data_IF_511299660618
#
_entry.id   IF_511299660618
#
_cell.length_a   1.000
_cell.length_b   1.000
_cell.length_c   1.000
_cell.angle_alpha   90.00
_cell.angle_beta   90.00
_cell.angle_gamma   90.00
#
_symmetry.space_group_name_H-M   'P 1'
#
loop_
_entity.id
_entity.type
_entity.pdbx_description
1 polymer ?
#
# COMPACT_ATOMS: atom_id res chain seq x y z
N UNK A 1 -20.37 48.50 -26.86
CA UNK A 1 -20.84 47.60 -27.98
C UNK A 1 -20.96 45.72 -27.15
N UNK A 2 -21.90 45.61 -27.89
CA UNK A 2 -23.15 44.45 -27.25
C UNK A 2 -21.81 42.93 -28.13
N UNK A 3 -22.15 42.48 -27.41
CA UNK A 3 -21.63 40.59 -28.00
C UNK A 3 -22.14 39.72 -27.13
N UNK A 4 -23.13 39.30 -26.57
CA UNK A 4 -23.75 38.07 -26.28
C UNK A 4 -23.86 36.66 -26.75
N UNK A 5 -22.91 36.22 -26.80
CA UNK A 5 -23.17 34.40 -27.65
C UNK A 5 -23.93 33.78 -26.61
N UNK A 6 -25.28 33.52 -27.37
CA UNK A 6 -25.67 32.62 -26.77
C UNK A 6 -25.33 31.07 -26.98
N UNK A 7 -25.57 30.39 -25.94
CA UNK A 7 -25.19 28.63 -26.56
C UNK A 7 -26.61 28.37 -26.26
N UNK A 8 -27.23 27.66 -26.92
CA UNK A 8 -28.13 26.98 -27.24
C UNK A 8 -28.36 25.20 -26.54
N UNK A 9 -28.73 25.42 -25.37
CA UNK A 9 -28.78 23.96 -24.61
C UNK A 9 -29.82 22.82 -25.73
N UNK A 10 -29.55 21.95 -26.41
CA UNK A 10 -30.34 21.05 -26.94
C UNK A 10 -30.62 19.74 -25.67
N UNK A 11 -31.67 20.07 -25.38
CA UNK A 11 -32.22 18.98 -24.34
C UNK A 11 -32.71 17.67 -25.13
N UNK A 12 -32.48 16.73 -25.30
CA UNK A 12 -32.62 15.63 -26.34
C UNK A 12 -33.23 14.73 -25.34
N UNK A 13 -34.73 14.40 -25.10
CA UNK A 13 -35.44 13.54 -24.09
C UNK A 13 -35.18 12.45 -25.04
N UNK A 14 -34.13 11.22 -24.67
CA UNK A 14 -34.56 9.90 -24.54
C UNK A 14 -35.81 9.31 -23.96
N UNK A 15 -36.78 8.62 -24.22
CA UNK A 15 -37.87 7.66 -23.65
C UNK A 15 -37.31 6.30 -23.84
N UNK A 16 -36.84 6.05 -22.69
CA UNK A 16 -36.67 4.34 -23.07
C UNK A 16 -37.74 3.02 -22.54
N UNK A 17 -38.14 2.58 -23.17
CA UNK A 17 -39.24 1.72 -23.01
C UNK A 17 -38.86 0.67 -22.13
N UNK A 18 -39.33 0.60 -20.93
CA UNK A 18 -39.21 -0.40 -20.21
C UNK A 18 -40.01 -2.00 -20.58
N UNK A 19 -38.68 -2.75 -20.80
CA UNK A 19 -38.64 -4.33 -20.93
C UNK A 19 -38.52 -4.55 -19.30
N UNK A 20 -39.94 -5.04 -18.74
CA UNK A 20 -39.45 -6.14 -17.76
C UNK A 20 -39.49 -7.26 -17.28
N UNK A 21 -38.26 -7.44 -18.12
CA UNK A 21 -37.67 -9.20 -17.64
C UNK A 21 -37.67 -9.09 -16.37
N UNK A 22 -38.02 -9.95 -15.88
CA UNK A 22 -38.61 -10.29 -14.44
C UNK A 22 -37.27 -10.42 -13.62
N UNK A 23 -36.98 -9.37 -13.06
CA UNK A 23 -35.96 -9.58 -11.37
C UNK A 23 -36.22 -10.79 -10.67
N UNK A 24 -35.31 -11.42 -11.03
CA UNK A 24 -35.11 -12.46 -9.97
C UNK A 24 -33.90 -11.71 -9.09
N UNK A 25 -35.07 -11.58 -8.20
CA UNK A 25 -33.79 -10.85 -6.64
C UNK A 25 -33.19 -11.43 -6.34
N UNK A 26 -32.05 -11.59 -6.76
CA UNK A 26 -30.82 -12.38 -6.51
C UNK A 26 -30.96 -12.66 -4.70
N UNK A 27 -31.24 -13.61 -4.29
CA UNK A 27 -31.25 -13.61 -2.80
C UNK A 27 -30.33 -12.97 -2.49
N UNK A 28 -30.08 -12.46 -0.90
CA UNK A 28 -29.35 -11.68 -0.17
C UNK A 28 -28.04 -12.27 -0.56
N UNK A 29 -27.39 -12.60 -1.04
CA UNK A 29 -25.58 -13.35 -1.28
C UNK A 29 -25.42 -13.77 0.51
N UNK A 30 -26.09 -14.79 0.88
CA UNK A 30 -25.00 -15.57 2.54
C UNK A 30 -23.96 -15.20 2.17
N UNK A 31 -22.84 -14.56 2.89
CA UNK A 31 -21.80 -14.29 3.05
C UNK A 31 -20.90 -15.58 3.18
N UNK A 32 -20.50 -15.97 2.29
CA UNK A 32 -20.02 -16.64 2.27
C UNK A 32 -18.93 -17.51 3.27
N UNK A 33 -19.15 -19.03 3.67
CA UNK A 33 -18.31 -19.44 5.04
C UNK A 33 -16.59 -18.94 4.39
N UNK A 34 -16.54 -18.66 3.28
CA UNK A 34 -14.81 -18.66 2.57
C UNK A 34 -14.63 -17.43 3.34
N UNK A 35 -15.15 -16.14 3.35
CA UNK A 35 -14.93 -15.19 3.72
C UNK A 35 -15.11 -14.78 5.31
N UNK A 36 -15.73 -16.16 5.64
CA UNK A 36 -14.95 -15.79 7.67
C UNK A 36 -14.11 -17.61 7.92
N UNK A 37 -14.45 -18.14 7.44
CA UNK A 37 -13.44 -18.88 7.72
C UNK A 37 -13.25 -19.53 6.28
N UNK A 38 -11.51 -18.85 6.26
CA UNK A 38 -10.72 -19.44 4.51
C UNK A 38 -10.37 -20.70 4.61
N UNK A 39 -10.04 -21.27 5.77
CA UNK A 39 -9.60 -22.32 5.59
C UNK A 39 -10.03 -23.54 5.60
N UNK A 40 -11.52 -23.09 5.50
CA UNK A 40 -12.43 -24.52 5.25
C UNK A 40 -12.16 -24.97 3.76
N UNK A 41 -12.53 -26.57 3.57
CA UNK A 41 -12.05 -27.37 2.52
C UNK A 41 -12.99 -26.89 1.47
N UNK A 42 -13.96 -26.62 1.31
CA UNK A 42 -15.02 -26.19 0.87
C UNK A 42 -14.61 -24.68 0.02
N UNK A 43 -13.81 -23.83 0.65
CA UNK A 43 -13.29 -23.04 -0.17
C UNK A 43 -12.27 -22.71 -0.98
N UNK A 44 -11.59 -24.30 -1.54
CA UNK A 44 -11.33 -24.76 -2.48
C UNK A 44 -11.06 -24.14 -4.25
N UNK A 45 -12.70 -23.38 -4.40
CA UNK A 45 -13.00 -23.72 -6.16
C UNK A 45 -13.95 -22.01 -5.15
N UNK A 46 -13.54 -21.27 -4.44
CA UNK A 46 -14.47 -20.12 -4.18
C UNK A 46 -14.01 -18.88 -4.78
N UNK A 47 -14.34 -17.72 -5.49
CA UNK A 47 -13.52 -16.74 -6.16
C UNK A 47 -14.11 -15.62 -5.37
N UNK A 48 -13.23 -14.94 -4.78
CA UNK A 48 -13.93 -13.50 -3.82
C UNK A 48 -14.37 -12.64 -5.17
N UNK A 49 -15.28 -12.41 -5.05
CA UNK A 49 -16.02 -11.24 -5.92
C UNK A 49 -15.51 -9.95 -6.32
N UNK A 50 -14.67 -9.31 -7.41
CA UNK A 50 -13.95 -8.44 -7.83
C UNK A 50 -14.53 -7.00 -7.02
N UNK A 51 -15.62 -6.68 -7.00
CA UNK A 51 -16.34 -5.48 -6.33
C UNK A 51 -16.09 -5.09 -5.05
N UNK A 52 -15.46 -6.80 -4.04
CA UNK A 52 -15.57 -6.29 -2.51
C UNK A 52 -14.06 -6.18 -2.39
N UNK A 53 -13.01 -6.41 -3.77
CA UNK A 53 -11.83 -6.22 -3.40
C UNK A 53 -11.32 -4.50 -3.57
N UNK A 54 -12.09 -4.48 -4.66
CA UNK A 54 -12.13 -2.76 -5.11
C UNK A 54 -12.81 -1.87 -4.68
N UNK A 55 -14.03 -2.19 -3.65
CA UNK A 55 -14.02 -1.55 -2.49
C UNK A 55 -13.44 -1.24 -1.47
N UNK A 56 -12.57 -1.87 -1.16
CA UNK A 56 -11.61 -2.15 0.02
C UNK A 56 -9.93 -1.40 -0.45
N UNK A 57 -10.10 -1.63 -1.77
CA UNK A 57 -8.62 -0.42 -2.16
C UNK A 57 -9.32 0.28 -2.39
N UNK A 58 -10.57 0.75 -2.90
CA UNK A 58 -10.99 2.09 -3.19
C UNK A 58 -11.55 3.05 -1.82
N UNK A 59 -11.64 2.38 -0.75
CA UNK A 59 -11.75 2.94 0.82
C UNK A 59 -10.27 3.25 1.24
N UNK A 60 -9.24 2.74 1.18
CA UNK A 60 -7.61 2.63 1.46
C UNK A 60 -7.28 3.61 0.89
N UNK A 61 -7.44 3.83 -0.15
CA UNK A 61 -6.81 4.66 -1.45
C UNK A 61 -7.74 6.65 -1.22
N UNK A 62 -8.73 6.19 -0.97
CA UNK A 62 -9.61 7.43 -0.49
C UNK A 62 -8.67 7.83 0.57
N UNK A 63 -8.57 7.03 2.01
CA UNK A 63 -8.29 7.70 3.04
C UNK A 63 -6.45 8.03 2.95
N UNK A 64 -5.64 7.20 2.15
CA UNK A 64 -4.57 7.38 1.94
C UNK A 64 -3.60 7.04 0.56
N UNK A 65 -4.47 7.91 -0.55
CA UNK A 65 -3.96 7.89 -1.56
C UNK A 65 -2.52 8.33 -2.08
N UNK A 66 -1.39 8.55 -1.06
CA UNK A 66 -0.11 8.44 -1.51
C UNK A 66 0.98 7.09 -1.41
N UNK A 67 -0.15 6.23 -1.07
CA UNK A 67 0.76 5.30 -0.52
C UNK A 67 0.94 4.72 -2.42
N UNK A 68 2.35 4.12 -2.10
CA UNK A 68 2.29 2.82 -3.18
C UNK A 68 1.31 2.02 -4.27
N UNK A 69 0.63 1.58 -3.56
CA UNK A 69 -0.30 0.20 -3.55
C UNK A 69 -1.19 1.38 -4.28
N UNK A 70 -1.94 2.60 -3.96
CA UNK A 70 -2.52 3.21 -4.67
C UNK A 70 -2.57 4.08 -6.14
N UNK A 71 -1.02 4.53 -6.13
CA UNK A 71 -0.70 4.60 -7.39
C UNK A 71 -0.50 3.51 -8.63
N UNK A 72 -0.23 2.11 -8.22
CA UNK A 72 -0.04 0.93 -8.68
C UNK A 72 -1.86 0.75 -8.81
N UNK A 73 -3.11 1.19 -8.45
CA UNK A 73 -4.39 1.16 -8.35
C UNK A 73 -4.78 2.15 -9.68
N UNK A 74 -4.55 3.09 -9.56
CA UNK A 74 -4.45 4.69 -10.53
C UNK A 74 -3.79 4.17 -11.59
N UNK A 75 -2.55 3.53 -12.01
CA UNK A 75 -2.04 2.97 -13.09
C UNK A 75 -2.87 1.96 -13.86
N UNK A 76 -3.28 0.80 -13.21
CA UNK A 76 -4.12 0.06 -13.64
C UNK A 76 -5.46 0.38 -14.32
N UNK A 77 -6.30 1.23 -13.43
CA UNK A 77 -7.47 2.01 -13.65
C UNK A 77 -7.24 2.46 -15.21
N UNK A 78 -6.18 3.43 -15.48
CA UNK A 78 -5.65 4.35 -16.38
C UNK A 78 -5.40 3.20 -17.82
N UNK A 79 -4.86 1.98 -17.87
CA UNK A 79 -4.37 1.67 -18.70
C UNK A 79 -4.68 0.02 -18.62
N UNK A 80 -5.99 -0.40 -19.26
CA UNK A 80 -5.92 -1.46 -19.45
C UNK A 80 -4.97 -2.85 -19.95
N UNK A 81 -3.94 -2.32 -20.85
CA UNK A 81 -2.79 -3.09 -21.21
C UNK A 81 -1.58 -3.65 -20.69
N UNK A 82 -1.64 -3.17 -19.35
CA UNK A 82 -0.85 -3.28 -18.27
C UNK A 82 -1.08 -4.62 -18.22
N UNK A 83 0.23 -5.48 -17.06
CA UNK A 83 0.65 -6.30 -16.65
C UNK A 83 -0.71 -6.97 -16.13
N UNK A 84 -1.65 -8.09 -16.58
CA UNK A 84 -3.06 -8.38 -16.01
C UNK A 84 -2.48 -9.06 -14.05
N UNK A 85 -1.52 -9.85 -14.31
CA UNK A 85 -0.61 -10.02 -13.40
C UNK A 85 -0.85 -9.09 -12.08
N UNK A 86 -0.29 -7.82 -12.07
CA UNK A 86 -0.01 -7.17 -11.19
C UNK A 86 -1.27 -5.97 -11.07
N UNK A 87 -1.88 -6.03 -12.15
CA UNK A 87 -3.51 -4.93 -12.23
C UNK A 87 -4.36 -6.13 -11.38
N UNK A 88 -4.27 -7.59 -11.40
CA UNK A 88 -5.38 -8.34 -10.98
C UNK A 88 -5.18 -7.42 -9.23
N UNK A 89 -7.11 -6.98 -8.72
CA UNK A 89 -7.30 -6.21 -8.16
C UNK A 89 -7.28 -6.66 -6.86
N UNK A 90 -6.81 -8.57 -6.54
CA UNK A 90 -6.20 -9.13 -5.27
C UNK A 90 -4.74 -8.91 -5.37
N UNK A 91 -4.16 -8.66 -6.58
CA UNK A 91 -2.59 -8.14 -6.41
C UNK A 91 -2.40 -6.88 -5.73
N UNK A 92 -3.42 -6.06 -6.14
CA UNK A 92 -3.17 -4.69 -5.90
C UNK A 92 -3.59 -4.60 -4.25
N UNK A 93 -4.78 -5.34 -4.10
CA UNK A 93 -5.22 -4.97 -1.89
C UNK A 93 -4.16 -5.76 -1.36
N UNK A 94 -3.48 -7.07 -2.19
CA UNK A 94 -2.48 -7.88 -1.08
C UNK A 94 -1.05 -6.03 -1.11
N UNK A 95 -0.70 -5.67 -2.21
CA UNK A 95 0.53 -4.92 -2.16
C UNK A 95 0.02 -3.75 -0.84
N UNK A 96 -1.22 -3.53 -0.96
CA UNK A 96 -1.78 -2.42 0.01
C UNK A 96 -1.65 -2.87 1.69
N UNK A 97 -1.85 -4.21 1.62
CA UNK A 97 -2.45 -4.97 2.84
C UNK A 97 -1.20 -5.44 3.38
N UNK A 98 -0.08 -6.22 2.57
CA UNK A 98 1.31 -6.82 3.24
C UNK A 98 2.35 -5.78 4.05
N UNK A 99 2.58 -4.13 3.29
CA UNK A 99 3.60 -3.61 3.72
C UNK A 99 3.22 -3.54 5.48
N UNK A 100 3.95 -3.84 6.71
CA UNK A 100 3.82 -3.38 8.28
C UNK A 100 3.70 -2.14 8.26
N UNK A 101 5.07 -1.27 7.83
CA UNK A 101 4.88 0.01 7.86
C UNK A 101 3.52 0.83 7.89
N UNK A 102 2.85 0.19 6.43
CA UNK A 102 1.62 0.88 6.08
C UNK A 102 0.53 0.52 6.80
N UNK A 103 0.77 -0.30 8.13
CA UNK A 103 -0.39 -1.02 8.55
C UNK A 103 -1.24 -0.28 9.45
N UNK A 104 -0.87 0.90 9.53
CA UNK A 104 -1.42 1.89 10.76
C UNK A 104 -2.63 2.86 10.23
N UNK A 105 -2.28 2.91 8.79
CA UNK A 105 -3.03 3.40 7.75
C UNK A 105 -4.25 2.16 7.39
N UNK A 106 -3.88 0.94 6.66
CA UNK A 106 -4.91 0.22 6.46
C UNK A 106 -5.11 -0.87 7.03
N UNK A 107 -4.97 -0.98 8.14
CA UNK A 107 -5.68 -2.12 9.41
C UNK A 107 -6.77 -2.25 9.08
N UNK A 108 -7.73 -1.39 9.40
CA UNK A 108 -9.06 -1.28 9.56
C UNK A 108 -9.69 -1.72 8.55
N UNK A 109 -9.36 -1.38 6.87
CA UNK A 109 -9.91 -2.23 5.92
C UNK A 109 -9.11 -3.42 5.63
N UNK A 110 -8.03 -3.16 5.55
CA UNK A 110 -7.38 -4.97 5.69
C UNK A 110 -7.09 -6.09 5.93
N UNK A 111 -8.10 -5.61 7.52
CA UNK A 111 -8.46 -6.49 8.73
C UNK A 111 -9.62 -7.18 8.16
N UNK A 112 -10.50 -6.04 7.53
CA UNK A 112 -11.93 -7.39 7.26
C UNK A 112 -11.87 -7.21 5.75
N UNK A 113 -11.11 -7.68 4.94
CA UNK A 113 -10.90 -7.83 3.53
C UNK A 113 -9.66 -9.11 3.68
N UNK A 114 -8.42 -8.46 2.96
CA UNK A 114 -7.18 -9.53 2.48
C UNK A 114 -6.53 -10.30 3.77
N UNK A 115 -6.53 -9.67 5.05
CA UNK A 115 -5.97 -10.66 6.31
C UNK A 115 -7.05 -11.63 6.47
N UNK A 116 -8.56 -11.33 5.98
CA UNK A 116 -9.52 -12.44 6.35
C UNK A 116 -9.38 -13.58 5.24
N UNK A 117 -9.45 -13.56 4.01
CA UNK A 117 -9.28 -14.05 2.56
C UNK A 117 -8.34 -14.75 2.31
N UNK A 118 -7.14 -14.09 2.77
CA UNK A 118 -5.83 -14.68 2.60
C UNK A 118 -5.05 -14.93 3.77
N UNK A 119 -6.06 -14.99 5.19
CA UNK A 119 -5.23 -15.86 6.29
C UNK A 119 -4.27 -17.19 6.03
N UNK A 120 -3.39 -17.41 7.02
CA UNK A 120 -2.31 -18.21 6.78
C UNK A 120 -3.27 -19.76 6.58
N UNK A 121 -3.20 -20.73 5.56
CA UNK A 121 -3.60 -21.72 5.19
C UNK A 121 -4.48 -21.35 4.68
N UNK A 122 -5.40 -20.37 4.30
CA UNK A 122 -6.69 -20.58 3.62
C UNK A 122 -6.86 -21.20 2.04
N UNK A 123 -7.47 -21.99 1.82
CA UNK A 123 -8.14 -22.79 0.53
C UNK A 123 -8.77 -21.69 -0.60
N UNK A 124 -8.56 -20.61 -0.18
CA UNK A 124 -9.08 -19.99 -1.81
C UNK A 124 -7.81 -19.78 -2.62
N UNK A 125 -8.50 -19.85 -3.62
CA UNK A 125 -7.22 -20.16 -4.73
C UNK A 125 -6.29 -18.68 -5.06
N UNK A 126 -7.23 -18.15 -4.79
CA UNK A 126 -6.43 -16.72 -5.72
C UNK A 126 -5.88 -15.90 -4.48
N UNK A 127 -5.83 -16.47 -3.32
CA UNK A 127 -4.29 -15.93 -1.99
C UNK A 127 -3.27 -16.28 -2.63
N UNK A 128 -3.19 -17.62 -3.65
CA UNK A 128 -1.57 -18.19 -3.70
C UNK A 128 -0.90 -17.74 -4.72
N UNK A 129 -2.25 -17.55 -5.88
CA UNK A 129 -1.26 -17.01 -6.78
C UNK A 129 -1.84 -15.65 -7.33
N UNK A 130 -2.16 -14.95 -6.56
CA UNK A 130 -2.15 -13.40 -6.83
C UNK A 130 -1.55 -12.51 -5.16
N UNK A 131 -0.34 -12.48 -5.16
CA UNK A 131 0.64 -11.64 -3.91
C UNK A 131 1.03 -10.36 -4.41
N UNK A 132 1.30 -9.62 -3.42
CA UNK A 132 1.77 -8.02 -3.87
C UNK A 132 2.64 -8.12 -4.74
N UNK A 133 2.51 -7.07 -5.35
CA UNK A 133 3.64 -6.69 -6.24
C UNK A 133 5.07 -6.92 -5.98
N UNK A 134 6.40 -7.72 -6.50
CA UNK A 134 7.67 -8.15 -5.96
C UNK A 134 8.14 -6.83 -5.73
N UNK A 135 8.85 -6.56 -4.83
CA UNK A 135 9.68 -5.37 -4.34
C UNK A 135 8.96 -4.13 -4.84
N UNK A 136 7.14 -4.06 -4.21
CA UNK A 136 6.76 -2.44 -3.95
C UNK A 136 7.17 -2.14 -2.32
N UNK A 137 7.69 -1.19 -2.11
CA UNK A 137 8.25 -0.59 -0.95
C UNK A 137 6.95 -0.50 -0.64
N UNK A 138 6.76 -0.36 0.90
CA UNK A 138 5.51 0.82 1.78
C UNK A 138 5.78 2.03 1.73
N UNK A 139 4.73 2.93 1.75
CA UNK A 139 4.41 4.04 1.71
C UNK A 139 5.69 5.01 2.47
N UNK A 140 5.83 4.16 3.46
CA UNK A 140 6.61 4.91 4.83
C UNK A 140 7.91 5.07 4.31
N UNK A 141 8.46 3.69 3.83
CA UNK A 141 9.98 3.65 2.95
C UNK A 141 10.11 4.74 1.82
N UNK A 142 9.26 4.96 0.98
CA UNK A 142 9.16 5.63 -0.01
C UNK A 142 9.18 7.07 0.57
N UNK A 143 8.37 7.33 1.17
CA UNK A 143 8.31 8.76 2.34
C UNK A 143 10.00 9.36 2.39
N UNK A 144 10.41 8.29 3.48
CA UNK A 144 11.94 7.95 4.22
C UNK A 144 12.53 8.31 2.87
N UNK A 145 12.97 7.82 1.85
CA UNK A 145 13.88 7.84 0.78
C UNK A 145 13.69 9.02 -0.13
N UNK A 146 12.14 9.10 0.00
CA UNK A 146 12.35 10.69 -1.07
C UNK A 146 12.95 11.64 -0.05
N UNK A 147 12.46 11.94 1.19
CA UNK A 147 12.95 13.11 1.95
C UNK A 147 14.39 13.14 1.86
N UNK A 148 15.25 11.17 2.60
CA UNK A 148 16.54 11.62 2.60
C UNK A 148 17.12 12.17 1.43
N UNK A 149 16.92 11.97 -0.01
CA UNK A 149 17.21 12.39 -1.38
C UNK A 149 17.45 13.87 -1.15
N UNK A 150 16.44 14.24 -1.11
CA UNK A 150 16.27 15.64 -1.17
C UNK A 150 16.69 16.59 -0.28
N UNK A 151 17.42 15.46 1.45
CA UNK A 151 18.19 16.71 2.16
C UNK A 151 19.57 16.92 1.26
N UNK A 152 20.11 15.36 0.36
CA UNK A 152 21.68 15.22 -0.02
C UNK A 152 21.32 16.06 -1.05
N UNK A 153 20.24 16.27 -1.66
CA UNK A 153 20.07 17.49 -3.09
C UNK A 153 18.67 18.18 -3.36
N UNK A 154 18.80 19.26 -2.50
CA UNK A 154 17.70 20.01 -2.07
C UNK A 154 17.03 20.82 -3.44
N UNK A 155 17.58 20.96 -4.52
CA UNK A 155 17.63 21.79 -6.24
C UNK A 155 16.54 20.89 -6.63
N UNK A 156 16.53 19.30 -6.75
CA UNK A 156 15.92 18.79 -7.45
C UNK A 156 14.76 18.82 -7.99
N UNK A 157 13.94 19.06 -9.31
CA UNK A 157 13.09 19.31 -9.45
C UNK A 157 11.66 18.86 -8.48
N UNK A 158 12.10 17.30 -8.37
CA UNK A 158 10.97 16.63 -7.47
C UNK A 158 10.84 16.72 -6.29
N UNK A 159 12.11 17.01 -5.54
CA UNK A 159 12.11 17.65 -4.32
C UNK A 159 11.04 18.58 -4.01
N UNK A 160 10.56 19.64 -4.74
CA UNK A 160 9.31 20.58 -4.55
C UNK A 160 8.24 19.76 -4.85
N UNK A 161 7.91 18.97 -5.23
CA UNK A 161 6.82 18.10 -4.93
C UNK A 161 6.15 17.82 -3.88
N UNK A 162 7.12 17.20 -3.13
CA UNK A 162 7.31 16.28 -1.45
C UNK A 162 7.86 17.74 -0.60
N UNK A 163 6.29 17.62 0.07
CA UNK A 163 7.21 18.83 1.38
C UNK A 163 8.17 17.56 1.98
N UNK A 164 9.06 17.88 3.33
CA UNK A 164 9.01 16.56 4.70
C UNK A 164 7.94 15.82 5.12
N UNK A 165 8.22 15.50 5.53
CA UNK A 165 6.89 13.96 6.56
C UNK A 165 6.68 14.66 7.32
N UNK A 166 5.42 14.98 7.55
CA UNK A 166 4.43 14.85 8.64
C UNK A 166 4.99 14.21 10.05
N UNK A 167 5.08 15.44 11.29
CA UNK A 167 5.92 14.86 12.14
C UNK A 167 4.94 13.67 12.99
N UNK A 168 3.67 13.64 12.63
CA UNK A 168 2.62 12.45 13.52
C UNK A 168 2.61 11.52 12.99
N UNK A 169 2.28 11.48 11.58
CA UNK A 169 2.16 10.50 10.50
C UNK A 169 3.73 9.59 9.87
N UNK A 170 4.55 10.42 9.75
CA UNK A 170 5.68 9.78 8.87
C UNK A 170 5.65 9.87 7.63
N UNK A 171 4.55 10.45 7.18
CA UNK A 171 4.34 10.52 5.79
C UNK A 171 4.24 11.93 4.99
N UNK A 172 4.52 12.20 3.60
CA UNK A 172 4.49 13.52 3.06
C UNK A 172 2.91 13.53 2.34
N UNK A 173 2.35 14.66 2.29
CA UNK A 173 1.40 15.19 1.95
C UNK A 173 1.79 15.45 0.12
N UNK A 174 1.86 14.03 -0.33
CA UNK A 174 1.91 14.44 -1.90
C UNK A 174 2.11 12.82 -2.65
N UNK A 175 1.76 13.10 -3.69
CA UNK A 175 2.81 11.39 -4.63
C UNK A 175 3.89 11.49 -4.56
N UNK A 176 4.32 10.85 -3.57
CA UNK A 176 5.43 10.12 -3.32
C UNK A 176 6.41 9.49 -3.97
N UNK A 177 4.83 8.40 -4.59
CA UNK A 177 5.64 7.29 -5.80
C UNK A 177 5.96 8.13 -6.94
N UNK A 178 5.35 8.99 -7.70
CA UNK A 178 5.92 9.78 -8.83
C UNK A 178 7.42 10.44 -8.13
N UNK A 179 7.30 11.12 -7.49
CA UNK A 179 8.65 11.96 -6.98
C UNK A 179 9.30 10.76 -6.85
N UNK A 180 9.39 9.63 -5.97
CA UNK A 180 10.51 8.70 -5.73
C UNK A 180 10.70 7.79 -7.17
N UNK A 181 9.87 8.03 -8.34
CA UNK A 181 10.20 7.43 -9.51
C UNK A 181 10.80 8.10 -10.19
N UNK A 182 10.80 9.39 -10.62
CA UNK A 182 11.08 10.62 -11.03
C UNK A 182 12.80 10.62 -10.38
N UNK A 183 12.54 10.74 -9.46
CA UNK A 183 14.45 10.94 -8.34
C UNK A 183 14.98 9.47 -9.09
N UNK A 184 14.60 8.60 -8.71
CA UNK A 184 15.54 7.52 -8.76
C UNK A 184 15.22 6.70 -10.24
N UNK A 185 14.89 7.45 -11.44
CA UNK A 185 15.29 8.00 -13.18
C UNK A 185 16.16 8.31 -13.02
N UNK A 186 16.30 9.51 -12.53
CA UNK A 186 17.40 10.65 -12.32
C UNK A 186 18.60 10.08 -12.18
N UNK A 187 18.90 9.57 -11.37
CA UNK A 187 19.81 9.36 -10.27
C UNK A 187 19.87 7.47 -9.93
N UNK A 188 19.90 6.90 -10.99
CA UNK A 188 19.79 5.19 -10.32
C UNK A 188 20.91 4.67 -9.76
N UNK A 189 21.37 5.29 -9.69
CA UNK A 189 23.19 5.02 -8.75
C UNK A 189 23.19 5.52 -7.56
N UNK A 190 22.03 5.87 -6.91
CA UNK A 190 21.92 6.41 -5.66
C UNK A 190 21.71 5.09 -4.82
N UNK A 191 22.00 5.14 -3.00
CA UNK A 191 21.97 4.15 -2.39
C UNK A 191 20.26 4.15 -2.02
N UNK A 192 19.73 5.35 -2.00
CA UNK A 192 18.03 5.12 -1.19
C UNK A 192 16.95 4.65 -2.25
N UNK A 193 17.68 4.38 -3.67
CA UNK A 193 17.16 3.83 -5.20
C UNK A 193 17.32 2.30 -5.28
N UNK A 194 17.79 1.53 -4.21
CA UNK A 194 18.25 -0.18 -4.39
C UNK A 194 16.99 -0.42 -4.23
N UNK A 195 15.75 -0.02 -3.38
CA UNK A 195 14.23 -0.54 -3.53
C UNK A 195 13.66 -0.64 -4.98
N UNK A 196 13.68 0.73 -5.73
CA UNK A 196 13.32 1.00 -6.86
C UNK A 196 13.85 -0.02 -7.96
N UNK A 197 14.82 -0.25 -7.86
CA UNK A 197 15.73 -0.64 -8.99
C UNK A 197 15.53 -2.20 -9.05
N UNK A 198 15.31 -2.95 -7.45
CA UNK A 198 15.18 -4.30 -7.35
C UNK A 198 13.65 -4.27 -7.86
N UNK A 199 12.53 -3.52 -7.66
CA UNK A 199 11.18 -3.83 -8.00
C UNK A 199 11.35 -3.65 -9.65
N UNK A 200 12.02 -2.56 -10.33
CA UNK A 200 12.22 -2.81 -11.51
C UNK A 200 12.81 -4.18 -12.39
N UNK A 201 14.03 -4.24 -11.82
CA UNK A 201 14.57 -5.52 -12.53
C UNK A 201 13.28 -6.83 -11.89
N UNK A 202 13.08 -6.97 -11.04
CA UNK A 202 11.86 -8.58 -11.10
C UNK A 202 11.10 -8.19 -11.76
N UNK A 203 10.16 -7.03 -12.42
CA UNK A 203 8.72 -6.65 -12.71
C UNK A 203 8.87 -6.23 -14.12
N UNK A 204 9.88 -5.25 -14.14
CA UNK A 204 9.59 -4.58 -15.48
C UNK A 204 8.28 -3.56 -15.45
N UNK A 205 7.40 -3.39 -14.40
CA UNK A 205 5.87 -2.78 -14.35
C UNK A 205 6.00 -0.92 -15.03
N UNK A 206 6.42 -1.34 -16.28
CA UNK A 206 6.21 0.16 -16.80
C UNK A 206 5.30 1.36 -16.26
N UNK A 207 4.36 1.19 -15.36
CA UNK A 207 4.05 2.23 -14.78
C UNK A 207 5.07 3.43 -13.60
N UNK A 208 6.06 2.08 -13.14
CA UNK A 208 7.00 2.49 -12.35
C UNK A 208 8.41 2.71 -13.06
N UNK A 209 8.64 1.61 -13.58
CA UNK A 209 9.57 1.44 -14.48
C UNK A 209 9.53 2.33 -15.88
N UNK A 210 10.85 2.87 -16.47
CA UNK A 210 11.11 3.23 -17.40
C UNK A 210 11.79 2.44 -18.82
N UNK A 211 11.68 2.21 -19.88
CA UNK A 211 12.59 1.24 -20.79
C UNK A 211 13.83 1.97 -21.26
N UNK A 212 13.94 3.64 -20.67
CA UNK A 212 15.30 3.59 -20.44
C UNK A 212 16.18 3.44 -19.00
N UNK A 213 15.33 2.60 -18.36
CA UNK A 213 16.00 1.86 -16.97
C UNK A 213 16.87 1.29 -17.47
N UNK A 214 18.72 1.65 -17.07
CA UNK A 214 19.51 0.44 -17.30
C UNK A 214 19.73 0.48 -15.38
N UNK A 215 19.36 -1.20 -15.34
CA UNK A 215 19.78 -1.27 -13.86
C UNK A 215 21.40 -0.99 -13.69
N UNK A 216 21.71 -0.31 -12.50
CA UNK A 216 23.30 -0.08 -12.22
C UNK A 216 23.61 -1.47 -12.99
N UNK A 217 25.00 -1.25 -13.83
CA UNK A 217 25.55 -1.97 -13.94
C UNK A 217 26.27 -2.94 -12.88
N UNK A 218 25.86 -4.21 -12.79
CA UNK A 218 26.25 -4.97 -11.31
C UNK A 218 27.91 -4.64 -11.19
N UNK A 219 28.41 -4.05 -10.25
CA UNK A 219 29.54 -3.30 -10.51
C UNK A 219 30.17 -2.90 -9.26
N UNK A 220 31.02 -3.44 -8.45
CA UNK A 220 30.98 -4.04 -7.03
C UNK A 220 30.42 -4.62 -5.96
N UNK A 221 30.34 -5.56 -5.57
CA UNK A 221 29.65 -6.28 -4.27
C UNK A 221 31.21 -5.52 -3.55
N UNK A 222 30.55 -4.90 -2.08
CA UNK A 222 31.39 -3.82 -1.28
C UNK A 222 32.69 -4.93 -1.15
N UNK A 223 34.21 -5.13 -2.10
CA UNK A 223 35.35 -5.40 -1.14
C UNK A 223 35.59 -5.12 -0.20
N UNK A 224 34.87 -5.80 0.95
CA UNK A 224 35.62 -5.90 1.68
C UNK A 224 37.28 -6.15 2.27
N UNK A 225 37.68 -4.72 1.83
CA UNK A 225 39.41 -4.51 2.02
C UNK A 225 39.34 -4.81 3.37
N UNK A 226 40.06 -6.15 3.59
CA UNK A 226 40.76 -6.16 4.65
C UNK A 226 42.33 -5.65 4.32
N UNK A 227 41.56 -4.51 5.50
CA UNK A 227 43.24 -3.83 6.05
C UNK A 227 42.88 -4.49 7.73
N UNK A 228 43.93 -5.06 6.85
CA UNK A 228 45.03 -5.69 7.92
C UNK A 228 45.26 -4.41 9.47
N UNK A 229 45.22 -4.50 10.67
CA UNK A 229 44.97 -3.86 11.59
C UNK A 229 46.72 -4.11 11.45
N UNK A 230 47.05 -2.72 11.75
CA UNK A 230 48.57 -2.02 12.01
C UNK A 230 48.62 -1.91 13.57
N UNK A 231 49.20 -2.43 14.32
CA UNK A 231 49.57 -1.81 15.45
C UNK A 231 49.44 -0.41 16.09
N UNK A 232 48.47 0.69 16.22
CA UNK A 232 48.91 1.64 16.90
C UNK A 232 48.72 1.39 18.14
N UNK A 233 49.58 1.89 18.97
CA UNK A 233 49.32 2.16 20.51
C UNK A 233 48.06 3.62 20.98
N UNK A 234 47.82 2.97 21.93
CA UNK A 234 47.67 4.02 23.18
C UNK A 234 46.89 5.62 23.03
N UNK A 235 45.39 5.62 22.71
CA UNK A 235 44.74 6.37 23.49
C UNK A 235 43.71 5.88 24.29
N UNK A 236 44.31 5.61 25.71
CA UNK A 236 42.73 6.35 26.72
C UNK A 236 41.50 7.31 26.88
N UNK A 237 40.43 6.52 26.35
CA UNK A 237 39.33 7.36 26.98
C UNK A 237 38.15 6.44 27.21
N UNK A 238 37.72 6.09 28.76
CA UNK A 238 36.83 6.22 29.63
C UNK A 238 35.80 5.02 28.91
N UNK A 239 35.97 3.91 29.38
CA UNK A 239 35.42 2.66 29.58
C UNK A 239 34.24 3.06 30.89
N UNK A 240 32.74 3.31 30.44
CA UNK A 240 31.88 2.76 31.29
C UNK A 240 31.14 2.13 30.88
N UNK A 241 31.03 0.58 31.11
CA UNK A 241 29.88 -0.56 30.76
C UNK A 241 29.30 -0.63 32.76
N UNK A 242 28.46 -1.53 32.53
CA UNK A 242 27.30 -1.49 32.66
C UNK A 242 26.48 -1.79 34.04
N UNK A 243 25.38 -0.50 34.47
CA UNK A 243 24.31 -1.17 35.59
C UNK A 243 23.06 -1.73 34.80
N UNK A 244 23.45 -3.05 35.18
CA UNK A 244 22.28 -3.41 35.47
C UNK A 244 21.11 -2.70 36.63
N UNK A 245 20.04 -3.05 36.26
CA UNK A 245 18.90 -2.78 37.51
C UNK A 245 17.81 -3.61 36.87
N UNK A 246 17.45 -4.72 37.76
CA UNK A 246 16.59 -5.58 37.68
C UNK A 246 15.04 -4.57 37.84
N UNK A 247 14.10 -4.95 36.86
CA UNK A 247 12.86 -4.42 37.92
C UNK A 247 11.68 -5.90 37.06
N UNK A 248 11.97 -6.63 38.84
CA UNK A 248 10.43 -7.39 38.85
C UNK A 248 9.47 -6.28 38.86
N UNK A 249 8.07 -6.91 38.10
CA UNK A 249 6.69 -6.59 38.36
C UNK A 249 5.75 -7.41 38.31
N UNK A 250 4.79 -7.41 39.39
CA UNK A 250 4.20 -8.77 39.89
C UNK A 250 3.21 -9.07 38.88
N UNK A 251 2.91 -10.05 38.89
CA UNK A 251 1.47 -10.25 38.35
C UNK A 251 0.39 -10.28 39.13
N UNK A 252 -0.89 -10.62 38.85
CA UNK A 252 -1.81 -10.39 40.01
C UNK A 252 -2.76 -8.68 39.80
N UNK A 253 -3.79 -8.27 39.93
CA UNK A 253 -5.20 -9.36 40.13
C UNK A 253 -6.52 -8.87 39.02
N UNK A 254 -7.25 -10.02 39.11
CA UNK A 254 -8.59 -10.18 38.96
C UNK A 254 -9.46 -8.69 38.30
N UNK A 255 -10.21 -8.49 37.13
CA UNK A 255 -11.44 -8.94 37.54
C UNK A 255 -12.93 -7.93 37.74
N UNK A 256 -13.78 -7.44 36.91
CA UNK A 256 -15.04 -6.84 36.98
C UNK A 256 -15.26 -5.57 36.47
N UNK A 257 -16.08 -5.61 35.70
CA UNK A 257 -17.03 -4.73 35.47
C UNK A 257 -18.26 -5.15 34.36
N UNK A 258 -18.85 -5.99 34.56
CA UNK A 258 -20.99 -6.09 34.20
C UNK A 258 -21.16 -5.12 34.75
N UNK A 259 -22.28 -4.92 33.47
CA UNK A 259 -23.72 -4.03 33.86
C UNK A 259 -23.96 -2.49 33.65
N UNK A 260 -24.90 -2.52 32.16
CA UNK A 260 -26.03 -1.47 32.56
C UNK A 260 -25.47 -0.52 31.96
N UNK A 261 -26.09 0.09 29.96
CA UNK A 261 -27.82 0.00 30.46
C UNK A 261 -28.43 0.00 29.43
N UNK A 262 -29.57 -0.87 29.09
CA UNK A 262 -30.76 -1.17 27.92
C UNK A 262 -31.52 0.59 27.92
N UNK A 263 -32.12 0.67 26.73
CA UNK A 263 -33.37 1.95 26.35
C UNK A 263 -32.57 2.91 25.71
N UNK A 264 -32.58 2.95 24.36
CA UNK A 264 -34.15 3.68 24.16
C UNK A 264 -34.30 3.38 22.91
N UNK A 265 -35.53 2.06 22.70
CA UNK A 265 -36.92 2.63 22.24
C UNK A 265 -37.20 3.56 20.61
N UNK A 266 -37.33 2.65 20.07
CA UNK A 266 -38.65 3.11 18.69
C UNK A 266 -39.16 4.49 18.57
N UNK A 267 -39.22 4.91 17.25
CA UNK A 267 -40.04 5.65 16.52
C UNK A 267 -39.52 5.83 15.61
N UNK A 268 -40.09 5.45 14.38
CA UNK A 268 -40.12 5.49 13.30
C UNK A 268 -41.23 4.55 12.37
N UNK A 269 -42.41 4.90 12.72
CA UNK A 269 -43.72 4.78 10.93
C UNK A 269 -43.04 5.59 10.32
#
# INVERSE_FOLDING_TARGET
MRSTLFFAVASALSTAVAALEGSQVSPTATPSICLTTPTDVSCSNYTIAAASITSSISEICKASSFLPGCSLYAACTADSTLNATYCAPLTILASLCTPVEDSVLTSPVCAKSYSIFCATGSKIPDCKSRTALPGLPSGKLVTGTVYSICQEMPTMTDCKLCPGPDATTGYSNCDEVKAWKGLCLDMPDMTQCSSFNTMCKNTGFAPFCSNSYKAPSGGATPSSGGASPVPTDNMNHGQQTPNSASILYCSSVMASLLALAISVIATAL
#
